data_IF_220531757629
#
_entry.id   IF_220531757629
#
_cell.length_a   1.000
_cell.length_b   1.000
_cell.length_c   1.000
_cell.angle_alpha   90.00
_cell.angle_beta   90.00
_cell.angle_gamma   90.00
#
_symmetry.space_group_name_H-M   'P 1'
#
loop_
_entity.id
_entity.type
_entity.pdbx_description
1 polymer ?
#
# COMPACT_ATOMS: atom_id res chain seq x y z
N UNK A 1 17.48 -15.79 -11.07
CA UNK A 1 16.85 -15.13 -12.18
C UNK A 1 15.46 -15.86 -12.27
N UNK A 2 14.40 -15.74 -11.82
CA UNK A 2 13.35 -16.30 -11.08
C UNK A 2 12.29 -15.48 -12.21
N UNK A 3 12.57 -15.68 -13.62
CA UNK A 3 11.62 -14.92 -15.04
C UNK A 3 10.19 -15.48 -14.68
N UNK A 4 9.07 -14.31 -14.23
CA UNK A 4 8.23 -14.20 -13.67
C UNK A 4 7.78 -14.57 -14.83
N UNK A 5 7.01 -16.37 -15.51
CA UNK A 5 6.25 -16.28 -17.05
C UNK A 5 5.49 -15.29 -17.06
N UNK A 6 5.51 -14.56 -18.44
CA UNK A 6 4.47 -13.75 -18.65
C UNK A 6 2.86 -14.53 -19.18
N UNK A 7 1.71 -13.64 -18.01
CA UNK A 7 0.36 -14.43 -18.10
C UNK A 7 0.17 -14.17 -19.57
N UNK A 8 -0.47 -15.00 -20.18
CA UNK A 8 -1.63 -15.16 -21.24
C UNK A 8 -2.91 -14.57 -21.10
N UNK A 9 -3.95 -13.86 -22.02
CA UNK A 9 -4.83 -13.10 -21.77
C UNK A 9 -5.75 -14.35 -20.97
N UNK A 10 -6.15 -15.57 -21.41
CA UNK A 10 -6.51 -16.60 -20.27
C UNK A 10 -6.80 -16.92 -18.99
N UNK A 11 -4.88 -16.77 -18.77
CA UNK A 11 -4.65 -16.25 -17.08
C UNK A 11 -4.75 -14.63 -16.50
N UNK A 12 -4.59 -14.25 -17.23
CA UNK A 12 -5.03 -13.03 -16.22
C UNK A 12 -6.41 -12.74 -16.47
N UNK A 13 -7.56 -13.11 -17.13
CA UNK A 13 -8.71 -13.09 -17.06
C UNK A 13 -9.00 -13.77 -16.19
N UNK A 14 -8.32 -15.27 -15.81
CA UNK A 14 -8.89 -15.63 -14.47
C UNK A 14 -8.08 -15.33 -13.13
N UNK A 15 -7.11 -14.58 -13.15
CA UNK A 15 -7.03 -13.61 -12.25
C UNK A 15 -7.41 -12.76 -11.77
N UNK A 16 -8.53 -11.90 -12.93
CA UNK A 16 -9.03 -10.78 -12.45
C UNK A 16 -10.75 -11.60 -11.99
N UNK A 17 -10.68 -12.59 -12.26
CA UNK A 17 -11.96 -13.12 -11.85
C UNK A 17 -12.10 -13.41 -10.20
N UNK A 18 -10.89 -14.46 -9.72
CA UNK A 18 -10.09 -14.48 -8.65
C UNK A 18 -9.75 -13.23 -8.06
N UNK A 19 -9.67 -12.22 -8.56
CA UNK A 19 -9.19 -10.78 -7.62
C UNK A 19 -10.73 -10.49 -7.27
N UNK A 20 -11.86 -10.91 -8.14
CA UNK A 20 -12.94 -10.22 -7.73
C UNK A 20 -13.21 -11.05 -6.98
N UNK A 21 -13.15 -11.87 -6.48
CA UNK A 21 -13.77 -13.11 -5.46
C UNK A 21 -13.02 -12.31 -3.98
N UNK A 22 -11.91 -12.76 -4.01
CA UNK A 22 -11.33 -12.40 -3.10
C UNK A 22 -11.16 -11.23 -2.28
N UNK A 23 -11.97 -9.74 -3.34
CA UNK A 23 -12.43 -8.47 -3.08
C UNK A 23 -13.52 -8.68 -2.17
N UNK A 24 -14.50 -9.30 -2.57
CA UNK A 24 -15.76 -9.95 -1.88
C UNK A 24 -15.81 -10.53 -0.50
N UNK A 25 -14.98 -11.35 -0.69
CA UNK A 25 -14.46 -11.94 0.83
C UNK A 25 -13.77 -10.98 1.63
N UNK A 26 -12.76 -10.07 1.31
CA UNK A 26 -11.91 -9.33 2.03
C UNK A 26 -13.20 -8.40 2.56
N UNK A 27 -14.13 -7.46 1.57
CA UNK A 27 -15.32 -6.88 2.29
C UNK A 27 -16.17 -7.17 3.28
N UNK A 28 -16.46 -9.00 3.22
CA UNK A 28 -17.23 -9.05 3.93
C UNK A 28 -16.72 -9.18 5.63
N UNK A 29 -15.46 -9.67 5.58
CA UNK A 29 -14.77 -9.58 6.60
C UNK A 29 -14.53 -8.36 7.30
N UNK A 30 -14.39 -7.03 6.45
CA UNK A 30 -13.89 -5.81 7.11
C UNK A 30 -15.35 -5.30 7.72
N UNK A 31 -16.85 -5.39 6.73
CA UNK A 31 -17.78 -4.80 6.95
C UNK A 31 -18.36 -5.14 8.67
N UNK A 32 -17.77 -6.75 9.15
CA UNK A 32 -18.47 -7.50 10.16
C UNK A 32 -17.45 -6.77 11.28
N UNK A 33 -16.18 -6.67 10.70
CA UNK A 33 -15.21 -5.76 11.76
C UNK A 33 -15.78 -4.44 12.16
N UNK A 34 -16.48 -3.70 11.12
CA UNK A 34 -17.31 -2.33 11.34
C UNK A 34 -17.68 -1.89 13.02
N UNK A 35 -16.91 -1.68 13.68
CA UNK A 35 -17.03 -1.42 15.02
C UNK A 35 -17.73 0.09 15.28
N UNK A 36 -18.02 0.78 15.83
CA UNK A 36 -17.99 2.30 16.78
C UNK A 36 -16.83 3.12 16.62
N UNK A 37 -17.07 4.16 15.78
CA UNK A 37 -16.14 5.17 15.42
C UNK A 37 -14.70 5.38 17.07
N UNK A 38 -13.60 5.29 16.00
CA UNK A 38 -12.81 4.87 17.61
C UNK A 38 -12.58 6.95 18.40
N UNK A 39 -12.47 6.63 19.48
CA UNK A 39 -12.66 7.85 20.23
C UNK A 39 -11.05 8.25 20.26
N UNK A 40 -10.01 7.71 19.42
CA UNK A 40 -8.62 8.00 19.31
C UNK A 40 -8.28 8.28 17.76
N UNK A 41 -7.17 9.11 18.13
CA UNK A 41 -6.64 9.23 16.43
C UNK A 41 -5.75 7.77 16.05
N UNK A 42 -5.23 7.52 16.88
CA UNK A 42 -4.32 6.25 17.26
C UNK A 42 -5.35 5.27 16.21
N UNK A 43 -4.46 4.05 15.53
CA UNK A 43 -5.61 2.68 14.84
C UNK A 43 -4.57 1.63 14.83
N UNK A 44 -4.60 1.03 16.38
CA UNK A 44 -3.86 -0.06 16.18
C UNK A 44 -5.02 -1.06 15.25
N UNK A 45 -3.82 -2.46 14.97
CA UNK A 45 -4.39 -3.58 14.36
C UNK A 45 -5.26 -3.98 15.42
N UNK A 46 -6.25 -4.58 14.51
CA UNK A 46 -7.40 -5.07 15.25
C UNK A 46 -6.88 -6.68 14.99
N UNK A 47 -6.95 -7.18 16.48
CA UNK A 47 -6.51 -8.49 16.36
C UNK A 47 -7.27 -9.76 15.54
N UNK A 48 -8.94 -9.07 15.54
CA UNK A 48 -9.96 -10.25 15.34
C UNK A 48 -10.15 -10.18 13.40
N UNK A 49 -10.06 -9.12 13.07
CA UNK A 49 -10.10 -9.23 11.80
C UNK A 49 -8.38 -9.74 11.32
N UNK A 50 -7.06 -9.43 12.09
CA UNK A 50 -6.29 -9.85 11.13
C UNK A 50 -6.11 -11.35 11.35
N UNK A 51 -6.67 -12.29 12.67
CA UNK A 51 -7.14 -13.66 12.40
C UNK A 51 -8.13 -13.99 11.21
N UNK A 52 -9.24 -13.11 11.04
CA UNK A 52 -9.48 -13.64 9.87
C UNK A 52 -8.97 -13.50 8.75
N UNK A 53 -8.02 -12.94 8.27
CA UNK A 53 -7.60 -12.20 7.29
C UNK A 53 -6.49 -14.07 7.47
N UNK A 54 -5.73 -13.72 8.24
CA UNK A 54 -4.72 -15.25 8.23
C UNK A 54 -5.89 -16.86 7.84
N UNK A 55 -7.02 -16.71 9.07
CA UNK A 55 -7.29 -18.16 8.41
C UNK A 55 -7.84 -18.43 6.93
N UNK A 56 -8.72 -16.92 6.25
CA UNK A 56 -8.78 -16.89 5.10
C UNK A 56 -7.53 -17.31 4.04
N UNK A 57 -6.57 -17.00 4.71
CA UNK A 57 -5.00 -17.04 3.41
C UNK A 57 -5.19 -15.66 3.13
N UNK A 58 -6.20 -14.26 3.52
CA UNK A 58 -5.93 -13.01 2.72
C UNK A 58 -4.23 -12.42 3.36
N UNK A 59 -4.48 -13.38 4.75
CA UNK A 59 -2.90 -11.93 5.02
C UNK A 59 -1.35 -12.27 4.45
N UNK A 60 -1.63 -13.11 3.11
CA UNK A 60 0.07 -13.88 2.72
C UNK A 60 -0.61 -14.40 1.27
N UNK A 61 -1.08 -13.11 0.37
CA UNK A 61 -1.65 -13.61 -1.17
C UNK A 61 -0.27 -14.32 -1.60
N UNK A 62 0.58 -13.09 -1.59
CA UNK A 62 1.60 -13.63 -2.57
C UNK A 62 2.64 -14.47 -2.59
N UNK A 63 2.62 -14.75 -1.31
CA UNK A 63 3.76 -15.87 -0.67
C UNK A 63 3.55 -16.99 -1.25
N UNK A 64 4.58 -17.91 -1.19
CA UNK A 64 5.10 -19.18 -1.97
C UNK A 64 3.88 -20.20 -1.23
N UNK A 65 3.15 -21.33 -1.84
CA UNK A 65 2.46 -22.59 -1.17
C UNK A 65 3.37 -22.97 0.29
N UNK A 66 4.05 -23.24 -0.41
CA UNK A 66 5.37 -23.94 0.01
C UNK A 66 5.97 -23.16 1.76
N UNK A 67 5.52 -22.20 1.78
CA UNK A 67 5.66 -21.44 2.96
C UNK A 67 4.30 -20.67 3.66
N UNK A 68 3.81 -21.75 3.05
CA UNK A 68 2.20 -20.98 3.68
C UNK A 68 1.42 -19.58 2.99
N UNK A 69 1.94 -19.47 1.74
CA UNK A 69 1.29 -18.56 0.85
C UNK A 69 0.23 -19.16 0.04
N UNK A 70 -0.35 -18.39 -0.57
CA UNK A 70 -1.56 -18.72 -2.24
C UNK A 70 -0.81 -18.79 -3.34
N UNK A 71 0.43 -18.44 -3.72
CA UNK A 71 1.13 -17.99 -5.05
C UNK A 71 0.20 -16.99 -5.61
N UNK A 72 -0.81 -16.25 -5.17
CA UNK A 72 -1.27 -15.49 -6.21
C UNK A 72 -0.59 -14.29 -6.21
N UNK A 73 -1.01 -13.48 -7.63
CA UNK A 73 -0.42 -12.46 -8.15
C UNK A 73 -0.89 -11.17 -7.72
N UNK A 74 -0.25 -10.16 -8.36
CA UNK A 74 -0.73 -8.51 -8.10
C UNK A 74 -2.09 -8.13 -8.30
N UNK A 75 -2.74 -8.79 -9.13
CA UNK A 75 -4.05 -8.44 -9.33
C UNK A 75 -5.54 -9.14 -7.83
N UNK A 76 -4.45 -10.13 -7.63
CA UNK A 76 -5.47 -10.49 -6.21
C UNK A 76 -4.88 -9.68 -4.79
N UNK A 77 -3.95 -9.35 -4.93
CA UNK A 77 -3.20 -9.02 -3.65
C UNK A 77 -4.02 -7.23 -3.79
N UNK A 78 -3.70 -6.97 -4.98
CA UNK A 78 -4.34 -5.19 -4.93
C UNK A 78 -5.75 -5.12 -4.77
N UNK A 79 -6.75 -5.96 -5.11
CA UNK A 79 -8.43 -6.22 -4.65
C UNK A 79 -8.17 -6.41 -3.32
N UNK A 80 -7.60 -7.05 -2.29
CA UNK A 80 -7.49 -7.37 -1.02
C UNK A 80 -7.41 -5.78 0.00
N UNK A 81 -6.09 -5.60 -0.56
CA UNK A 81 -5.24 -4.35 -0.28
C UNK A 81 -6.03 -2.56 -0.24
N UNK A 82 -6.77 -2.45 -1.90
CA UNK A 82 -7.26 -2.25 -2.09
C UNK A 82 -8.94 -1.64 -1.15
N UNK A 83 -9.61 -2.79 -0.80
CA UNK A 83 -10.60 -2.85 0.24
C UNK A 83 -10.04 -2.52 1.39
N UNK A 84 -9.14 -3.31 2.05
CA UNK A 84 -8.89 -2.71 3.47
C UNK A 84 -8.32 -0.90 2.86
N UNK A 85 -8.10 -0.45 2.48
CA UNK A 85 -8.12 1.10 2.30
C UNK A 85 -9.20 1.60 1.89
N UNK A 86 -10.05 1.01 1.29
CA UNK A 86 -11.37 1.78 1.32
C UNK A 86 -12.37 1.55 2.11
N UNK A 87 -12.11 0.67 3.03
CA UNK A 87 -13.23 0.57 4.08
C UNK A 87 -12.97 1.18 5.25
N UNK A 88 -11.09 1.73 5.24
CA UNK A 88 -10.67 2.94 6.28
C UNK A 88 -9.83 1.79 7.27
N UNK A 89 -9.81 0.38 7.16
CA UNK A 89 -9.34 -0.40 7.80
C UNK A 89 -7.56 -0.25 8.38
N UNK A 90 -6.79 0.16 9.30
CA UNK A 90 -5.57 -0.07 9.35
C UNK A 90 -5.26 -1.57 9.10
N UNK A 91 -4.44 -2.27 8.09
CA UNK A 91 -4.00 -3.27 7.98
C UNK A 91 -2.46 -3.39 7.75
N UNK A 92 -1.50 -4.38 7.98
CA UNK A 92 -0.45 -4.66 7.21
C UNK A 92 -0.25 -4.85 6.04
N UNK A 93 -0.96 -5.48 5.30
CA UNK A 93 -1.14 -5.94 4.45
C UNK A 93 -0.07 -6.15 3.19
N UNK A 94 0.77 -4.50 3.29
CA UNK A 94 1.36 -4.22 2.20
C UNK A 94 3.13 -4.84 2.97
N UNK A 95 2.95 -4.55 3.84
CA UNK A 95 4.20 -4.46 4.94
C UNK A 95 4.67 -6.08 4.99
N UNK A 96 3.16 -6.87 5.28
CA UNK A 96 3.80 -8.66 5.91
C UNK A 96 3.60 -9.26 4.12
N UNK A 97 2.71 -9.04 3.63
CA UNK A 97 2.86 -9.74 1.86
C UNK A 97 3.89 -9.23 1.37
N UNK A 98 3.22 -8.41 0.92
CA UNK A 98 4.05 -7.51 -0.59
C UNK A 98 5.52 -6.79 -0.28
N UNK A 99 6.37 -6.97 1.22
CA UNK A 99 7.49 -6.41 1.14
C UNK A 99 8.29 -7.31 2.15
N UNK A 100 7.78 -7.83 3.34
CA UNK A 100 8.60 -8.76 4.22
C UNK A 100 8.47 -9.96 3.90
N UNK A 101 7.35 -10.57 3.41
CA UNK A 101 7.05 -12.01 2.79
C UNK A 101 7.74 -12.48 1.95
N UNK A 102 7.65 -11.39 0.37
CA UNK A 102 8.14 -11.30 -0.58
C UNK A 102 9.88 -11.38 -0.58
N UNK A 103 10.65 -10.18 0.51
CA UNK A 103 11.96 -10.27 1.07
C UNK A 103 12.28 -11.50 1.32
N UNK A 104 11.74 -12.13 1.78
CA UNK A 104 12.34 -13.17 2.92
C UNK A 104 12.26 -14.27 1.74
N UNK A 105 11.08 -14.83 1.10
CA UNK A 105 11.44 -15.90 -0.08
C UNK A 105 12.63 -15.49 -0.75
N UNK A 106 12.60 -14.21 -1.33
CA UNK A 106 13.46 -13.74 -2.15
C UNK A 106 14.94 -14.32 -1.88
N UNK A 107 15.24 -13.76 -0.51
CA UNK A 107 16.43 -13.95 -0.38
C UNK A 107 16.57 -15.52 0.44
N UNK A 108 15.73 -16.33 0.55
CA UNK A 108 15.54 -17.89 0.97
C UNK A 108 15.74 -17.75 2.50
N UNK A 109 15.55 -16.95 3.45
CA UNK A 109 15.57 -16.84 5.10
C UNK A 109 14.77 -17.93 5.78
N UNK A 110 14.36 -18.45 6.34
CA UNK A 110 14.11 -19.60 6.98
C UNK A 110 12.16 -18.91 7.45
N UNK A 111 12.71 -17.92 7.57
CA UNK A 111 11.23 -17.13 8.75
C UNK A 111 11.98 -17.57 10.00
N UNK A 112 11.67 -16.35 11.01
CA UNK A 112 11.64 -16.62 12.37
C UNK A 112 10.53 -17.85 12.95
N UNK A 113 10.43 -18.62 13.80
CA UNK A 113 9.13 -19.10 14.35
C UNK A 113 8.00 -18.60 14.99
N UNK A 114 6.89 -18.22 15.03
CA UNK A 114 6.01 -17.48 15.55
C UNK A 114 6.59 -17.49 17.16
N UNK A 115 6.81 -16.31 17.98
CA UNK A 115 6.34 -16.21 19.31
C UNK A 115 5.67 -16.37 20.08
N UNK A 116 5.09 -17.37 20.58
CA UNK A 116 4.17 -17.37 21.17
C UNK A 116 2.38 -17.54 20.69
N UNK A 117 1.26 -16.96 21.06
CA UNK A 117 -0.19 -16.93 20.28
C UNK A 117 -0.55 -15.91 19.59
N UNK A 118 0.19 -14.79 20.05
CA UNK A 118 0.28 -13.72 18.93
C UNK A 118 0.46 -14.02 17.13
N UNK A 119 -0.63 -12.82 17.04
CA UNK A 119 -0.39 -12.73 15.02
C UNK A 119 1.23 -13.18 14.35
N UNK A 120 1.47 -13.43 13.82
CA UNK A 120 2.49 -14.38 13.03
C UNK A 120 2.96 -13.37 11.96
N UNK A 121 3.09 -11.61 12.07
CA UNK A 121 3.10 -10.78 12.12
C UNK A 121 4.45 -10.16 11.28
N UNK A 122 5.13 -10.00 10.15
CA UNK A 122 6.09 -9.53 9.86
C UNK A 122 6.28 -8.31 9.07
N UNK A 123 7.00 -7.32 9.43
CA UNK A 123 6.97 -6.15 8.61
C UNK A 123 8.49 -5.44 8.00
N UNK A 124 8.81 -5.18 7.21
CA UNK A 124 9.42 -4.49 6.28
C UNK A 124 10.51 -3.12 7.11
N UNK A 125 11.72 -3.17 6.74
CA UNK A 125 12.41 -1.95 6.68
C UNK A 125 13.62 -1.75 5.86
N UNK A 126 13.61 -0.87 4.87
CA UNK A 126 14.73 -0.29 4.17
C UNK A 126 15.77 0.75 5.50
N UNK A 127 16.81 0.54 4.90
CA UNK A 127 18.30 0.91 5.76
C UNK A 127 19.24 1.47 3.86
N UNK A 128 18.95 3.06 3.86
CA UNK A 128 19.79 3.38 3.11
C UNK A 128 20.96 4.29 3.99
N UNK A 129 21.07 4.40 5.17
CA UNK A 129 22.54 5.08 5.41
C UNK A 129 23.21 4.42 6.73
N UNK A 130 23.94 5.37 7.40
CA UNK A 130 24.95 3.77 7.97
C UNK A 130 24.16 4.37 9.51
N UNK A 131 23.68 5.36 9.74
CA UNK A 131 22.61 5.30 11.05
C UNK A 131 21.65 5.06 11.13
N UNK A 132 21.51 3.54 12.04
CA UNK A 132 20.63 2.34 11.93
C UNK A 132 19.21 2.17 12.73
N UNK A 133 19.21 3.92 13.27
CA UNK A 133 17.68 4.29 13.56
C UNK A 133 16.76 4.37 12.13
N UNK A 134 15.63 3.50 12.05
CA UNK A 134 14.66 3.68 11.28
C UNK A 134 13.37 3.26 11.89
N UNK A 135 12.62 4.01 10.94
CA UNK A 135 11.37 4.21 11.16
C UNK A 135 10.69 2.85 10.37
N UNK A 136 10.28 2.51 11.59
CA UNK A 136 9.46 0.82 11.02
C UNK A 136 7.83 0.44 11.06
N UNK A 137 7.32 0.93 10.56
CA UNK A 137 5.85 0.35 10.05
C UNK A 137 5.07 -0.94 10.70
N UNK A 138 4.19 -0.80 11.97
CA UNK A 138 3.78 -2.12 12.82
C UNK A 138 4.69 -2.73 13.62
N UNK A 139 6.26 -2.23 13.77
CA UNK A 139 6.43 -2.92 14.71
C UNK A 139 6.42 -3.32 15.79
N UNK A 140 5.64 -2.57 16.53
CA UNK A 140 5.23 -2.97 18.05
C UNK A 140 3.97 -4.03 17.94
N UNK A 141 3.36 -4.50 16.66
CA UNK A 141 2.74 -5.11 16.64
C UNK A 141 3.26 -6.90 15.65
N UNK A 142 4.20 -6.63 14.85
CA UNK A 142 5.24 -7.81 14.98
C UNK A 142 5.66 -8.26 15.46
N UNK A 143 6.00 -9.91 14.88
CA UNK A 143 6.91 -10.67 15.93
C UNK A 143 8.74 -10.05 15.10
N UNK A 144 8.62 -10.24 13.75
CA UNK A 144 9.80 -9.76 13.38
C UNK A 144 9.85 -8.44 12.07
N UNK A 145 10.89 -8.03 12.02
CA UNK A 145 11.34 -6.99 11.07
C UNK A 145 12.08 -8.13 9.94
N UNK A 146 12.09 -7.75 8.84
CA UNK A 146 12.69 -8.33 7.52
C UNK A 146 13.16 -6.99 6.82
N UNK A 147 14.48 -7.01 6.92
CA UNK A 147 15.08 -5.78 6.88
C UNK A 147 16.18 -6.13 5.45
N UNK A 148 15.81 -4.97 4.31
CA UNK A 148 16.96 -4.46 3.55
C UNK A 148 17.60 -3.54 3.78
N UNK A 149 19.24 -3.59 3.95
CA UNK A 149 20.40 -2.79 4.21
C UNK A 149 21.05 -2.69 2.85
N UNK A 150 20.61 -1.54 1.90
CA UNK A 150 21.66 -0.60 1.17
C UNK A 150 22.60 0.42 1.44
N UNK A 151 22.92 0.33 3.13
CA UNK A 151 24.02 1.22 3.32
C UNK A 151 25.24 0.40 3.04
N UNK A 152 25.46 -0.57 2.66
CA UNK A 152 27.10 -1.03 2.59
C UNK A 152 27.28 -1.23 0.98
N UNK A 153 28.15 -1.82 0.78
CA UNK A 153 28.55 -2.06 -0.60
C UNK A 153 27.83 -2.80 -1.78
N UNK A 154 27.10 -3.47 -0.88
CA UNK A 154 26.29 -4.49 -1.86
C UNK A 154 24.46 -4.45 -1.00
N UNK A 155 23.64 -4.97 -1.44
CA UNK A 155 22.06 -4.79 -0.57
C UNK A 155 22.37 -6.23 0.20
N UNK A 156 21.42 -6.06 1.29
CA UNK A 156 21.95 -7.24 2.01
C UNK A 156 20.60 -7.30 2.60
N UNK A 157 19.80 -8.49 3.15
CA UNK A 157 18.85 -8.83 3.67
C UNK A 157 18.74 -10.03 4.83
N UNK A 158 17.84 -9.67 5.96
CA UNK A 158 18.19 -10.63 6.89
C UNK A 158 17.28 -9.94 7.77
N UNK A 159 16.82 -10.80 8.85
CA UNK A 159 15.21 -11.10 9.43
C UNK A 159 16.23 -10.98 11.26
N UNK A 160 15.09 -9.97 12.15
CA UNK A 160 15.68 -9.54 13.36
C UNK A 160 14.09 -10.04 13.90
N UNK A 161 14.29 -10.40 15.40
CA UNK A 161 13.35 -10.31 15.89
C UNK A 161 12.81 -9.02 16.63
N UNK A 162 11.61 -8.97 16.75
CA UNK A 162 11.41 -7.38 17.30
C UNK A 162 11.54 -6.91 18.69
N UNK A 163 11.33 -8.46 19.57
CA UNK A 163 12.20 -8.83 20.78
C UNK A 163 13.24 -8.16 21.28
N UNK A 164 14.50 -8.92 20.30
CA UNK A 164 15.79 -8.08 20.12
C UNK A 164 16.11 -6.78 20.09
N UNK A 165 14.78 -5.94 19.29
CA UNK A 165 15.24 -4.64 19.25
C UNK A 165 14.44 -3.62 20.26
N UNK A 166 15.42 -2.74 20.40
CA UNK A 166 14.95 -1.24 21.41
C UNK A 166 13.80 -0.77 20.13
N UNK A 167 12.52 -0.70 20.71
CA UNK A 167 11.35 -0.46 19.88
C UNK A 167 11.11 0.58 20.96
N UNK A 168 10.90 2.33 19.93
CA UNK A 168 9.95 3.44 21.14
C UNK A 168 9.00 3.62 19.42
N UNK A 169 7.64 3.47 20.35
CA UNK A 169 6.33 3.35 19.61
C UNK A 169 6.32 5.05 19.13
N UNK A 170 5.50 5.70 18.23
CA UNK A 170 4.95 6.18 17.48
C UNK A 170 4.06 6.03 16.67
N UNK A 171 3.04 7.45 16.30
CA UNK A 171 2.29 6.89 15.63
C UNK A 171 2.34 7.82 14.46
N UNK A 172 2.18 7.15 12.92
CA UNK A 172 2.22 7.99 11.72
C UNK A 172 1.43 8.59 11.79
N UNK A 173 1.15 9.43 10.36
CA UNK A 173 -0.04 10.63 9.95
C UNK A 173 -1.21 10.25 10.18
N UNK A 174 -1.29 8.49 9.51
CA UNK A 174 -2.31 8.01 9.24
C UNK A 174 -3.08 7.47 10.51
N UNK A 175 -2.58 7.70 11.56
CA UNK A 175 -3.07 6.92 12.71
C UNK A 175 -2.26 5.35 12.81
N UNK A 176 -1.33 4.69 12.13
CA UNK A 176 -1.12 3.38 12.04
C UNK A 176 0.18 3.09 13.02
N UNK A 177 0.12 2.53 13.75
CA UNK A 177 1.64 1.60 14.67
C UNK A 177 2.60 2.18 13.91
N UNK A 178 3.51 3.45 14.60
CA UNK A 178 5.18 2.91 13.59
C UNK A 178 5.91 2.79 14.73
N UNK A 179 7.30 2.69 14.67
CA UNK A 179 8.45 2.54 15.37
C UNK A 179 9.72 3.30 15.18
N UNK A 180 10.40 4.04 15.88
CA UNK A 180 11.65 4.21 15.59
C UNK A 180 12.48 2.84 16.39
N UNK A 181 13.44 2.35 15.62
CA UNK A 181 13.87 1.13 15.87
C UNK A 181 15.48 1.14 15.54
N UNK A 182 16.10 0.88 16.33
CA UNK A 182 17.75 0.54 16.42
C UNK A 182 18.18 -0.70 15.61
N UNK A 183 18.29 -1.26 14.48
CA UNK A 183 19.14 -1.99 13.65
C UNK A 183 20.50 -2.44 13.96
N UNK A 184 20.70 -3.25 14.01
CA UNK A 184 21.96 -3.67 14.70
C UNK A 184 22.53 -3.66 13.14
N UNK A 185 24.22 -3.98 13.65
CA UNK A 185 25.12 -3.54 12.23
C UNK A 185 25.69 -4.88 11.86
N UNK A 186 25.65 -6.02 12.86
CA UNK A 186 26.49 -7.05 12.02
C UNK A 186 24.47 -8.26 12.66
N UNK A 187 24.19 -9.20 10.92
CA UNK A 187 23.30 -9.72 11.49
C UNK A 187 24.06 -11.24 11.12
N UNK A 188 24.36 -12.62 12.11
CA UNK A 188 24.42 -13.87 11.02
C UNK A 188 23.47 -14.04 10.29
N UNK A 189 23.37 -14.53 9.30
CA UNK A 189 22.73 -15.03 8.37
C UNK A 189 22.39 -13.95 7.67
N UNK A 190 22.99 -13.16 7.39
CA UNK A 190 22.52 -11.92 6.05
C UNK A 190 23.07 -11.97 4.74
N UNK A 191 21.86 -12.51 4.01
CA UNK A 191 22.28 -12.75 2.58
C UNK A 191 22.28 -11.84 1.71
N UNK A 192 23.09 -11.46 0.94
CA UNK A 192 23.81 -10.70 -0.37
C UNK A 192 22.51 -10.77 -1.17
N UNK A 193 21.94 -9.85 -1.47
CA UNK A 193 20.72 -9.92 -2.75
C UNK A 193 21.29 -8.79 -3.81
N UNK A 194 20.96 -9.02 -5.21
CA UNK A 194 21.10 -8.04 -6.17
C UNK A 194 20.51 -6.67 -5.77
N UNK A 195 21.34 -5.42 -6.95
CA UNK A 195 20.31 -3.83 -6.73
C UNK A 195 19.08 -4.38 -7.62
N UNK A 196 19.04 -5.07 -8.21
CA UNK A 196 17.40 -5.23 -8.87
C UNK A 196 16.45 -6.12 -7.83
N UNK A 197 16.59 -6.59 -6.82
CA UNK A 197 15.90 -6.73 -5.54
C UNK A 197 16.16 -5.33 -4.73
N UNK A 198 16.60 -4.78 -4.89
CA UNK A 198 16.23 -3.43 -3.44
C UNK A 198 15.77 -2.85 -4.95
N UNK A 199 15.73 -2.12 -6.02
CA UNK A 199 14.43 -2.02 -6.78
C UNK A 199 13.15 -1.89 -6.50
N UNK A 200 13.22 -3.37 -6.65
CA UNK A 200 11.92 -4.17 -6.49
C UNK A 200 11.21 -4.18 -5.56
N UNK A 201 12.07 -3.88 -4.69
CA UNK A 201 10.83 -3.75 -2.92
C UNK A 201 10.61 -2.43 -2.94
N UNK A 202 11.21 -0.84 -3.51
CA UNK A 202 10.55 0.01 -3.35
C UNK A 202 10.00 0.33 -4.58
N UNK A 203 9.42 -0.63 -5.82
CA UNK A 203 8.77 -0.66 -7.11
C UNK A 203 7.33 -1.67 -6.12
N UNK A 204 7.67 -2.53 -5.44
CA UNK A 204 6.47 -2.98 -4.62
C UNK A 204 5.67 -1.77 -3.89
N UNK A 205 6.90 -1.54 -2.85
CA UNK A 205 6.14 -0.49 -2.10
C UNK A 205 4.96 0.85 -2.60
N UNK A 206 6.09 1.26 -3.86
CA UNK A 206 5.33 2.17 -4.36
C UNK A 206 3.98 1.83 -4.94
N UNK A 207 3.81 0.93 -5.61
CA UNK A 207 2.75 0.42 -6.53
C UNK A 207 1.49 -0.02 -5.22
N UNK A 208 1.67 -0.30 -4.05
CA UNK A 208 1.15 -1.37 -3.01
C UNK A 208 0.38 0.33 -2.37
N UNK A 209 1.51 1.44 -2.53
CA UNK A 209 0.90 2.45 -1.56
C UNK A 209 -0.53 3.40 -2.28
N UNK A 210 0.54 3.29 -4.30
CA UNK A 210 -0.61 3.61 -5.38
C UNK A 210 -2.23 3.11 -4.87
N UNK A 211 -2.46 1.39 -5.11
CA UNK A 211 -3.82 0.96 -4.96
C UNK A 211 -4.41 1.34 -3.91
N UNK A 212 -3.34 1.67 -2.72
CA UNK A 212 -4.10 2.30 -1.15
C UNK A 212 -4.75 3.31 -1.47
N UNK A 213 -3.64 4.13 -2.58
CA UNK A 213 -4.55 5.53 -2.51
C UNK A 213 -5.84 5.88 -3.36
N UNK A 214 -5.63 4.90 -4.51
CA UNK A 214 -6.50 4.87 -5.66
C UNK A 214 -7.79 4.61 -5.19
N UNK A 215 -7.75 3.48 -4.08
CA UNK A 215 -8.98 2.86 -3.63
C UNK A 215 -9.70 3.60 -2.03
N UNK A 216 -8.80 4.51 -1.40
CA UNK A 216 -9.22 5.25 -0.69
C UNK A 216 -10.07 6.41 -1.09
N UNK A 217 -9.22 6.69 -2.06
CA UNK A 217 -10.26 8.46 -3.08
C UNK A 217 -11.34 8.06 -3.75
N UNK A 218 -11.82 6.60 -3.96
CA UNK A 218 -13.09 5.96 -4.24
C UNK A 218 -13.89 6.15 -3.29
N UNK A 219 -13.54 5.91 -1.87
CA UNK A 219 -14.44 6.13 -1.06
C UNK A 219 -14.64 6.96 -0.76
N UNK A 220 -13.43 8.06 -0.61
CA UNK A 220 -13.73 9.57 -0.40
C UNK A 220 -14.63 10.15 -1.26
N UNK A 221 -14.47 9.75 -2.51
CA UNK A 221 -15.43 10.04 -3.57
C UNK A 221 -16.99 10.12 -2.89
N UNK A 222 -17.45 8.89 -2.39
CA UNK A 222 -18.56 8.91 -2.20
C UNK A 222 -19.26 8.94 -1.37
N UNK A 223 -18.54 9.25 -0.18
CA UNK A 223 -18.57 10.23 1.03
C UNK A 223 -18.96 11.64 0.13
N UNK A 224 -18.05 12.44 -0.29
CA UNK A 224 -18.55 13.62 -0.81
C UNK A 224 -20.05 13.46 -1.56
N UNK A 225 -19.90 12.74 -2.18
CA UNK A 225 -21.29 12.41 -3.15
C UNK A 225 -22.51 12.49 -1.84
N UNK A 226 -22.19 11.83 -0.98
CA UNK A 226 -23.72 11.51 -0.24
C UNK A 226 -23.77 12.69 0.65
N UNK A 227 -22.66 13.46 1.06
CA UNK A 227 -22.75 14.64 1.99
C UNK A 227 -23.31 15.37 1.34
N UNK A 228 -22.81 15.74 0.25
CA UNK A 228 -23.64 17.01 -0.48
C UNK A 228 -24.92 16.55 -0.82
N UNK A 229 -25.27 15.73 -1.07
CA UNK A 229 -26.77 15.35 -1.73
C UNK A 229 -27.58 14.83 -0.19
N UNK A 230 -27.08 15.19 0.89
CA UNK A 230 -27.64 14.79 2.36
C UNK A 230 -28.16 15.93 3.19
N UNK A 231 -26.62 17.01 3.26
CA UNK A 231 -27.00 18.05 3.41
C UNK A 231 -27.40 19.26 3.32
N UNK A 232 -28.54 19.70 3.76
CA UNK A 232 -29.38 21.02 3.59
C UNK A 232 -28.74 22.07 4.25
N UNK A 233 -28.34 23.39 3.45
CA UNK A 233 -28.17 24.56 3.99
C UNK A 233 -28.69 25.16 2.87
N UNK A 234 -29.01 27.11 3.61
CA UNK A 234 -29.68 27.19 2.56
C UNK A 234 -30.94 27.06 2.32
N UNK A 235 -31.93 26.53 2.55
CA UNK A 235 -33.14 26.04 2.43
C UNK A 235 -33.01 25.28 0.99
N UNK A 236 -31.90 23.95 0.75
CA UNK A 236 -31.42 23.38 -0.29
C UNK A 236 -30.43 22.27 -0.26
N UNK A 237 -29.90 21.18 -0.38
CA UNK A 237 -28.52 20.14 -0.18
C UNK A 237 -28.00 21.15 -0.74
N UNK A 238 -26.65 21.15 -0.36
CA UNK A 238 -25.77 21.63 -0.69
C UNK A 238 -25.18 21.47 -1.79
N UNK A 239 -25.48 20.04 -2.70
CA UNK A 239 -24.45 20.19 -4.00
C UNK A 239 -25.22 20.99 -5.31
N UNK A 240 -26.77 21.81 -4.82
CA UNK A 240 -27.50 22.52 -5.81
C UNK A 240 -26.39 24.18 -5.98
N UNK A 241 -25.25 23.68 -5.05
CA UNK A 241 -24.35 25.12 -5.09
C UNK A 241 -23.18 25.12 -6.43
N UNK A 242 -23.23 25.60 -7.15
CA UNK A 242 -21.95 25.56 -8.23
C UNK A 242 -20.70 25.38 -7.76
N UNK A 243 -20.71 25.87 -6.79
CA UNK A 243 -19.12 25.83 -6.12
C UNK A 243 -18.75 24.66 -5.71
N UNK A 244 -19.55 24.00 -4.68
CA UNK A 244 -19.68 22.38 -4.45
C UNK A 244 -19.76 21.63 -5.49
N UNK A 245 -20.39 21.83 -6.60
CA UNK A 245 -20.94 20.96 -7.37
C UNK A 245 -19.05 20.41 -8.22
N UNK A 246 -18.25 22.01 -8.32
CA UNK A 246 -16.69 22.14 -9.01
C UNK A 246 -16.02 21.28 -7.87
N UNK A 247 -16.12 21.13 -6.43
CA UNK A 247 -15.70 20.49 -6.05
C UNK A 247 -15.70 19.34 -5.97
N UNK A 248 -16.49 18.57 -6.30
CA UNK A 248 -17.18 17.30 -6.22
C UNK A 248 -16.96 16.46 -7.50
N UNK A 249 -16.55 17.75 -8.41
CA UNK A 249 -15.90 17.12 -10.07
C UNK A 249 -14.49 17.15 -9.73
N UNK A 250 -14.07 18.37 -9.47
CA UNK A 250 -12.39 17.70 -9.62
C UNK A 250 -12.04 16.55 -8.26
N UNK A 251 -13.07 16.59 -7.10
CA UNK A 251 -12.67 14.81 -6.38
C UNK A 251 -12.85 13.71 -7.74
N UNK A 252 -14.14 13.72 -7.71
CA UNK A 252 -14.20 12.72 -9.15
C UNK A 252 -13.29 12.51 -10.02
N UNK A 253 -13.01 13.46 -10.75
CA UNK A 253 -12.05 13.57 -12.18
C UNK A 253 -10.80 12.95 -11.44
N UNK A 254 -10.09 13.75 -10.37
CA UNK A 254 -8.78 13.08 -10.22
C UNK A 254 -8.97 11.23 -9.46
N UNK A 255 -10.07 10.75 -8.89
CA UNK A 255 -10.38 9.71 -8.78
C UNK A 255 -10.12 8.81 -10.07
N UNK A 256 -10.66 9.21 -10.44
CA UNK A 256 -10.96 8.26 -12.02
C UNK A 256 -9.57 8.38 -12.98
N UNK A 257 -8.44 9.67 -12.78
CA UNK A 257 -7.32 9.66 -13.28
C UNK A 257 -6.22 8.59 -12.76
N UNK A 258 -6.49 8.44 -11.05
CA UNK A 258 -5.53 8.17 -10.09
C UNK A 258 -6.01 6.49 -10.45
N UNK A 259 -7.22 6.17 -10.31
CA UNK A 259 -7.56 4.71 -10.77
C UNK A 259 -6.85 4.20 -11.96
N UNK A 260 -7.43 4.60 -12.89
CA UNK A 260 -6.97 4.38 -14.21
C UNK A 260 -5.56 3.90 -14.30
N UNK A 261 -4.64 4.84 -13.78
CA UNK A 261 -3.56 4.99 -13.59
C UNK A 261 -2.93 3.88 -12.95
N UNK A 262 -3.63 3.34 -11.68
CA UNK A 262 -3.36 1.97 -11.00
C UNK A 262 -3.72 0.99 -11.13
N UNK A 263 -4.52 0.87 -11.75
CA UNK A 263 -5.07 -0.35 -12.77
C UNK A 263 -4.54 -0.70 -13.88
N UNK A 264 -3.76 0.22 -14.82
CA UNK A 264 -3.01 -0.07 -15.36
C UNK A 264 -1.69 -0.41 -14.97
N UNK A 265 -1.04 -0.17 -14.13
CA UNK A 265 0.32 -0.71 -13.67
C UNK A 265 -0.04 -2.03 -12.99
N UNK A 266 -1.01 -2.14 -12.04
CA UNK A 266 -1.27 -3.37 -12.11
C UNK A 266 -1.62 -4.35 -12.27
N UNK A 267 -2.00 -4.22 -13.51
CA UNK A 267 -2.32 -5.23 -15.06
C UNK A 267 -0.78 -5.22 -15.48
N UNK A 268 -0.18 -4.59 -15.79
CA UNK A 268 1.19 -4.03 -16.89
C UNK A 268 2.14 -5.16 -15.79
N UNK A 269 2.17 -4.98 -14.33
CA UNK A 269 2.74 -6.02 -13.60
C UNK A 269 2.42 -7.38 -13.49
N UNK A 270 1.23 -7.60 -13.28
CA UNK A 270 1.07 -8.80 -13.35
C UNK A 270 1.20 -9.36 -14.65
N UNK A 271 1.43 -8.68 -15.60
CA UNK A 271 1.74 -9.64 -17.15
C UNK A 271 3.02 -9.56 -17.33
N UNK A 272 3.85 -8.50 -16.88
CA UNK A 272 5.22 -8.86 -17.20
C UNK A 272 6.05 -9.00 -15.86
N UNK A 273 5.30 -9.11 -14.83
CA UNK A 273 6.33 -8.38 -13.51
C UNK A 273 7.10 -7.14 -13.76
N UNK A 274 7.95 -6.95 -12.24
CA UNK A 274 8.11 -5.88 -12.07
C UNK A 274 9.68 -5.22 -12.15
N UNK A 275 10.71 -6.57 -12.89
CA UNK A 275 11.76 -6.28 -13.54
C UNK A 275 11.66 -5.69 -15.02
N UNK A 276 10.17 -6.08 -15.57
CA UNK A 276 10.28 -5.31 -16.56
C UNK A 276 10.18 -3.94 -17.23
N UNK A 277 11.05 -3.40 -18.33
CA UNK A 277 10.78 -1.44 -17.92
C UNK A 277 9.58 -0.82 -18.14
N UNK A 278 8.42 -1.45 -19.29
CA UNK A 278 7.14 -0.83 -19.06
C UNK A 278 6.47 -1.10 -17.68
N UNK A 279 6.69 -2.33 -16.93
CA UNK A 279 5.91 -2.24 -15.72
C UNK A 279 6.51 -1.24 -14.80
N UNK A 280 7.26 -0.84 -14.76
CA UNK A 280 8.73 0.10 -13.88
C UNK A 280 7.72 1.53 -14.39
N UNK A 281 7.91 1.83 -15.70
CA UNK A 281 6.99 2.90 -15.66
C UNK A 281 5.98 3.01 -15.63
N UNK A 282 4.67 2.20 -15.96
CA UNK A 282 3.86 1.94 -15.66
C UNK A 282 3.47 2.07 -13.96
N UNK A 283 4.43 1.63 -12.76
CA UNK A 283 4.14 1.85 -11.78
C UNK A 283 4.73 3.64 -11.29
N UNK A 284 5.87 4.09 -11.26
CA UNK A 284 6.41 5.25 -11.52
C UNK A 284 4.91 6.30 -12.08
N UNK A 285 4.37 6.15 -13.09
CA UNK A 285 3.26 6.94 -13.77
C UNK A 285 2.35 6.74 -12.45
N UNK A 286 2.17 5.50 -12.34
CA UNK A 286 0.91 5.28 -11.03
C UNK A 286 1.26 6.19 -10.04
N UNK A 287 2.19 5.87 -9.83
CA UNK A 287 2.56 6.66 -7.76
C UNK A 287 2.74 7.87 -8.40
N UNK A 288 3.35 8.24 -9.06
CA UNK A 288 3.28 10.21 -9.29
C UNK A 288 2.11 10.84 -9.34
N UNK A 289 1.03 9.99 -10.21
CA UNK A 289 -0.12 10.77 -10.82
C UNK A 289 -1.11 10.49 -9.09
N UNK A 290 -0.85 9.20 -8.74
CA UNK A 290 -1.93 8.87 -7.13
C UNK A 290 -1.62 9.87 -6.15
N UNK A 291 -0.25 10.07 -5.82
CA UNK A 291 0.57 11.14 -5.07
C UNK A 291 0.10 12.67 -5.40
N UNK A 292 0.21 12.93 -6.41
CA UNK A 292 -0.14 14.21 -7.13
C UNK A 292 -2.08 14.68 -6.79
N UNK A 293 -3.10 14.08 -7.34
CA UNK A 293 -4.14 13.64 -6.77
C UNK A 293 -4.69 13.83 -5.85
N UNK A 294 -4.11 12.76 -4.65
CA UNK A 294 -4.30 12.82 -3.06
C UNK A 294 -4.55 14.09 -2.62
N UNK A 295 -3.83 14.82 -3.09
CA UNK A 295 -3.58 16.30 -2.64
C UNK A 295 -5.09 17.17 -2.87
N UNK A 296 -5.45 17.27 -4.18
CA UNK A 296 -6.55 17.79 -4.94
C UNK A 296 -7.85 17.32 -4.19
N UNK A 297 -7.66 15.66 -4.20
CA UNK A 297 -8.88 15.14 -3.58
C UNK A 297 -9.39 15.31 -1.95
N UNK A 298 -7.58 15.03 -1.11
CA UNK A 298 -7.92 15.47 0.51
C UNK A 298 -8.44 17.03 0.51
N UNK A 299 -8.21 17.18 -0.36
CA UNK A 299 -8.02 19.06 0.26
C UNK A 299 -9.86 19.67 -0.15
N UNK A 300 -10.11 19.22 -1.48
CA UNK A 300 -11.47 19.50 -1.20
C UNK A 300 -12.15 18.93 -0.95
N UNK A 301 -12.31 17.64 -0.53
CA UNK A 301 -13.31 16.46 0.52
C UNK A 301 -13.53 17.12 1.62
N UNK A 302 -12.28 17.73 2.45
CA UNK A 302 -12.54 18.74 3.55
C UNK A 302 -12.95 19.48 3.60
N UNK A 303 -13.29 20.37 2.07
CA UNK A 303 -13.64 21.44 1.90
C UNK A 303 -15.29 21.12 1.98
N UNK A 304 -15.39 20.47 1.30
CA UNK A 304 -16.67 19.74 1.17
C UNK A 304 -17.62 19.75 2.40
N UNK A 305 -16.69 18.79 2.92
CA UNK A 305 -17.89 18.19 4.45
C UNK A 305 -17.40 19.48 5.53
N UNK A 306 -16.53 20.23 5.37
CA UNK A 306 -16.31 21.53 6.85
C UNK A 306 -15.73 20.75 8.13
N UNK A 307 -16.26 21.45 8.69
CA UNK A 307 -15.49 20.96 10.36
C UNK A 307 -16.22 19.63 10.62
N UNK A 308 -17.14 18.78 10.22
CA UNK A 308 -17.04 17.54 10.63
C UNK A 308 -16.39 16.76 9.78
N UNK A 309 -15.56 16.92 8.76
CA UNK A 309 -14.75 16.06 8.16
C UNK A 309 -13.91 15.78 8.60
N UNK A 310 -13.33 16.84 9.72
CA UNK A 310 -12.37 16.55 10.63
C UNK A 310 -12.33 15.82 12.37
N UNK A 311 -13.71 15.52 12.45
CA UNK A 311 -13.73 15.26 13.71
C UNK A 311 -13.72 13.65 13.25
N UNK A 312 -13.55 12.41 14.77
CA UNK A 312 -13.52 11.46 14.86
C UNK A 312 -14.38 10.68 14.69
N UNK A 313 -16.12 11.07 14.43
CA UNK A 313 -16.86 10.91 14.44
C UNK A 313 -16.83 10.35 13.19
N UNK A 314 -16.42 11.17 12.20
CA UNK A 314 -16.96 11.18 10.68
C UNK A 314 -15.40 10.38 10.35
N UNK A 315 -16.12 9.71 9.41
CA UNK A 315 -15.55 7.97 8.46
C UNK A 315 -14.44 8.80 7.55
N UNK A 316 -14.21 10.19 7.01
CA UNK A 316 -13.37 11.02 5.99
C UNK A 316 -12.13 10.90 6.29
N UNK A 317 -12.18 11.45 7.61
CA UNK A 317 -10.85 11.39 8.20
C UNK A 317 -9.96 10.08 8.53
N UNK A 318 -10.73 8.56 8.93
CA UNK A 318 -9.87 7.66 8.55
C UNK A 318 -9.65 6.76 6.94
N UNK A 319 -9.76 8.00 5.66
CA UNK A 319 -9.09 7.87 4.71
C UNK A 319 -8.53 8.50 4.19
N UNK A 320 -8.75 10.16 4.68
CA UNK A 320 -7.82 10.84 4.27
C UNK A 320 -6.29 11.11 4.98
N UNK A 321 -6.61 10.82 6.12
CA UNK A 321 -5.44 10.74 6.92
C UNK A 321 -3.89 10.22 6.50
N UNK A 322 -4.41 8.50 6.23
CA UNK A 322 -3.46 7.48 5.49
C UNK A 322 -3.03 8.02 4.74
N UNK A 323 -3.93 8.51 3.25
CA UNK A 323 -3.45 8.87 2.01
C UNK A 323 -2.13 9.98 1.90
N UNK A 324 -2.36 11.10 3.40
CA UNK A 324 -1.26 12.11 3.16
C UNK A 324 -0.24 11.32 3.78
N UNK A 325 -0.07 9.84 4.50
CA UNK A 325 1.02 9.37 4.58
C UNK A 325 1.34 8.99 3.87
N UNK A 326 0.44 7.94 3.00
CA UNK A 326 1.33 7.02 1.97
C UNK A 326 1.81 7.54 0.76
N UNK A 327 1.12 9.00 0.66
CA UNK A 327 1.88 9.59 -0.58
C UNK A 327 3.34 9.98 -0.72
N UNK A 328 4.03 10.19 0.17
CA UNK A 328 5.42 10.34 0.88
C UNK A 328 6.31 8.96 0.50
N UNK A 329 5.55 7.99 0.91
CA UNK A 329 6.26 6.38 1.34
C UNK A 329 7.00 6.21 -0.19
N UNK A 330 7.91 5.02 0.26
CA UNK A 330 8.58 4.62 -0.99
C UNK A 330 8.73 5.47 -1.82
N UNK A 331 9.27 6.62 -2.09
CA UNK A 331 9.46 8.60 -3.03
C UNK A 331 7.83 9.04 -2.73
N UNK A 332 8.72 10.30 -3.12
CA UNK A 332 7.71 11.25 -2.98
C UNK A 332 6.96 11.51 -4.88
N UNK A 333 5.83 12.24 -4.61
CA UNK A 333 5.60 12.68 -6.16
C UNK A 333 6.79 13.31 -7.08
N UNK A 334 7.53 14.18 -6.86
CA UNK A 334 8.78 14.73 -7.11
C UNK A 334 9.94 13.22 -7.56
N UNK A 335 10.40 12.47 -6.46
CA UNK A 335 11.28 11.44 -6.93
C UNK A 335 10.43 10.46 -7.70
N UNK A 336 9.02 10.49 -8.30
CA UNK A 336 8.61 9.62 -9.03
C UNK A 336 8.59 10.35 -10.78
N UNK A 337 8.51 11.83 -10.92
CA UNK A 337 8.21 12.05 -11.88
C UNK A 337 9.90 12.28 -12.06
N UNK A 338 11.18 12.49 -11.28
CA UNK A 338 12.30 12.12 -12.01
C UNK A 338 12.67 11.01 -12.17
N UNK A 339 12.17 9.95 -11.80
CA UNK A 339 12.47 8.53 -12.53
C UNK A 339 11.92 7.71 -13.62
N UNK A 340 10.65 8.76 -13.99
CA UNK A 340 9.97 9.09 -15.38
C UNK A 340 10.73 9.38 -16.16
N UNK A 341 10.80 10.87 -15.68
CA UNK A 341 12.09 11.81 -16.73
C UNK A 341 13.08 10.39 -16.88
N UNK A 342 13.84 10.12 -16.14
CA UNK A 342 15.52 9.02 -15.90
C UNK A 342 14.64 8.01 -17.52
N UNK A 343 13.81 7.16 -17.16
CA UNK A 343 13.29 6.21 -17.73
C UNK A 343 13.15 6.80 -19.27
N UNK A 344 12.19 7.82 -19.69
CA UNK A 344 12.21 8.57 -21.15
C UNK A 344 13.54 8.69 -21.82
N UNK A 345 14.39 9.49 -20.98
CA UNK A 345 15.78 10.15 -21.79
C UNK A 345 17.04 9.02 -21.65
N UNK A 346 16.77 8.49 -20.87
CA UNK A 346 18.01 7.41 -20.70
C UNK A 346 17.40 5.88 -21.35
N UNK A 347 16.31 5.77 -21.08
CA UNK A 347 15.91 4.28 -21.70
C UNK A 347 15.72 4.42 -23.25
N UNK A 348 16.06 3.23 -23.92
CA UNK A 348 15.87 2.47 -25.32
C UNK A 348 14.69 2.62 -25.91
N UNK A 349 13.87 2.48 -24.65
CA UNK A 349 12.06 2.53 -24.97
C UNK A 349 11.58 3.87 -25.72
N UNK A 350 10.86 3.82 -27.11
CA UNK A 350 10.41 5.04 -27.78
C UNK A 350 8.99 4.98 -26.60
N UNK A 351 8.65 6.36 -26.00
CA UNK A 351 7.85 7.00 -25.36
C UNK A 351 6.83 6.52 -25.51
N UNK A 352 6.19 6.37 -26.57
CA UNK A 352 4.61 5.67 -27.07
C UNK A 352 4.84 4.59 -26.88
N UNK A 353 6.09 3.56 -27.08
CA UNK A 353 5.70 2.05 -27.06
C UNK A 353 5.07 2.24 -25.57
N UNK A 354 6.42 2.81 -24.72
CA UNK A 354 5.82 2.83 -23.25
C UNK A 354 4.40 2.81 -22.30
N UNK A 355 3.97 4.42 -23.64
CA UNK A 355 2.25 4.12 -22.96
C UNK A 355 1.51 3.58 -23.57
N UNK A 356 1.59 3.12 -24.64
CA UNK A 356 0.88 2.38 -25.46
C UNK A 356 0.83 0.48 -25.10
N UNK A 357 2.04 0.17 -24.68
CA UNK A 357 2.09 -1.34 -24.19
C UNK A 357 1.92 -1.69 -23.10
#
# INVERSE_FOLDING_TARGET
MTHTPTLTDDQLAEAQETAAELRNLARDILSDAAGEAPDTVERPLDPAVWAALEETGLARLTGLEAAGGSDAGWLEAAAVLGEAAAAGTPLPLLEHDLLAGWLRDTAGLPGLPPSGDGPVLATAAEVVAAGRAVTVPWAAAAASVVVLDVSGAAPQVYEVAVADLEVHERVAVGGEPQAAVTLPTAVAGAVTVSQEVADEFRHRGALGRAVQIAAAAEAITQLCVDHVTTRVQFGRPIGKFQAVQQLVTDVASETALARTMVDRAVLTVARHGLQDPTAQFAVAAAKACAGASAEVIVRNAHQIHGAIGTTLEHGLQRRTRPVLGWRREFGTTADWEDRLEELVVTGDADLWDLITR
#
